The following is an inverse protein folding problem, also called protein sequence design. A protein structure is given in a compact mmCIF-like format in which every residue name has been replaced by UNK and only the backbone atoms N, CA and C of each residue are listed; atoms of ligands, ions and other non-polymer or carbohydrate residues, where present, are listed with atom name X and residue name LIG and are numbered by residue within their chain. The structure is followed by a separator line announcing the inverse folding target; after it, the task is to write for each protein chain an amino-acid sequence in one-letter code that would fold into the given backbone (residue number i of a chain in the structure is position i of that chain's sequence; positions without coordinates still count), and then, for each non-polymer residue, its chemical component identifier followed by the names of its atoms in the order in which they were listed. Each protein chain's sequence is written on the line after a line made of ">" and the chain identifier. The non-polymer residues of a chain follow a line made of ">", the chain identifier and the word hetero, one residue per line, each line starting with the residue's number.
data_IF_547072276220
#
_entry.id   IF_547072276220
#
_cell.length_a   1.000
_cell.length_b   1.000
_cell.length_c   1.000
_cell.angle_alpha   90.00
_cell.angle_beta   90.00
_cell.angle_gamma   90.00
#
_symmetry.space_group_name_H-M   'P 1'
#
loop_
_entity.id
_entity.type
_entity.pdbx_description
1 polymer ?
#
# COMPACT_ATOMS: atom_id res chain seq x y z
N UNK A 1 3.41 -4.30 15.40
CA UNK A 1 4.44 -4.09 13.74
C UNK A 1 4.44 -4.91 13.48
N UNK A 2 2.94 -6.20 13.65
CA UNK A 2 4.07 -7.50 12.98
C UNK A 2 3.47 -7.85 11.45
N UNK A 3 2.08 -6.99 11.28
CA UNK A 3 1.90 -6.86 9.72
C UNK A 3 2.81 -6.27 9.10
N UNK A 4 3.35 -5.15 9.36
CA UNK A 4 5.01 -4.21 8.55
C UNK A 4 5.53 -5.14 8.40
N UNK A 5 6.17 -5.74 9.51
CA UNK A 5 7.11 -6.62 9.44
C UNK A 5 6.72 -8.03 8.46
N UNK A 6 6.36 -8.12 8.39
CA UNK A 6 5.08 -9.50 8.11
C UNK A 6 5.48 -9.38 6.21
N UNK A 7 4.94 -7.72 5.93
CA UNK A 7 5.80 -7.24 4.78
C UNK A 7 6.75 -7.30 4.29
N UNK A 8 7.76 -7.13 5.10
CA UNK A 8 9.11 -6.66 4.78
C UNK A 8 9.88 -8.06 4.60
N UNK A 9 9.22 -9.40 5.09
CA UNK A 9 10.06 -10.72 5.15
C UNK A 9 9.75 -11.15 3.93
N UNK A 10 8.63 -10.45 2.93
CA UNK A 10 8.41 -11.01 1.84
C UNK A 10 9.54 -10.47 0.66
N UNK A 11 9.91 -9.22 1.47
CA UNK A 11 10.37 -8.11 0.25
C UNK A 11 11.48 -7.66 0.57
N UNK A 12 12.99 -8.08 1.76
CA UNK A 12 13.59 -7.85 2.65
C UNK A 12 14.68 -6.65 1.73
N UNK A 13 14.37 -6.88 0.38
CA UNK A 13 15.32 -5.76 -0.38
C UNK A 13 15.13 -4.34 0.18
N UNK A 14 13.54 -4.15 -0.28
CA UNK A 14 13.09 -2.63 -0.12
C UNK A 14 13.13 -1.90 1.43
N UNK A 15 12.61 -0.50 1.31
CA UNK A 15 11.82 -0.28 2.25
C UNK A 15 10.79 -0.41 2.56
N UNK A 16 10.22 -0.66 3.73
CA UNK A 16 8.77 -0.71 3.93
C UNK A 16 8.53 0.45 5.16
N UNK A 17 7.46 1.03 5.27
CA UNK A 17 7.03 2.02 5.76
C UNK A 17 5.65 2.10 6.36
N UNK A 18 5.28 2.80 7.04
CA UNK A 18 4.39 3.30 7.28
C UNK A 18 3.74 4.31 7.15
N UNK A 19 2.56 4.67 6.95
CA UNK A 19 2.51 6.20 6.47
C UNK A 19 0.89 6.93 6.86
N UNK A 20 0.81 7.88 7.68
CA UNK A 20 -0.87 8.32 7.63
C UNK A 20 -1.47 8.53 6.19
N UNK A 21 -3.36 8.05 6.28
CA UNK A 21 -3.69 8.44 5.16
C UNK A 21 -3.45 9.86 4.31
N UNK A 22 -3.31 10.96 5.19
CA UNK A 22 -3.21 12.32 5.17
C UNK A 22 -2.03 12.31 4.36
N UNK A 23 -0.40 11.85 4.64
CA UNK A 23 0.31 11.51 4.32
C UNK A 23 0.79 10.95 2.54
N UNK A 24 0.27 9.33 3.20
CA UNK A 24 -0.14 8.61 1.85
C UNK A 24 -0.02 9.55 0.26
N UNK A 25 -1.31 10.23 0.40
CA UNK A 25 -1.48 10.91 -0.47
C UNK A 25 -0.19 11.52 -1.19
N UNK A 26 0.58 12.51 -0.72
CA UNK A 26 2.07 13.23 -0.73
C UNK A 26 2.85 12.21 -1.24
N UNK A 27 3.34 11.66 -0.42
CA UNK A 27 4.17 10.74 -0.65
C UNK A 27 4.18 10.11 -2.21
N UNK A 28 2.76 9.51 -2.45
CA UNK A 28 2.26 9.19 -3.44
C UNK A 28 2.82 9.81 -5.08
N UNK A 29 2.40 11.27 -4.82
CA UNK A 29 3.01 11.99 -5.81
C UNK A 29 4.36 12.37 -5.58
N UNK A 30 5.13 12.34 -4.56
CA UNK A 30 6.25 12.50 -4.66
C UNK A 30 7.77 11.53 -4.98
N UNK A 31 7.09 11.03 -6.16
CA UNK A 31 7.35 9.49 -7.46
C UNK A 31 8.06 10.06 -7.97
N UNK A 32 9.32 9.82 -8.42
CA UNK A 32 9.95 10.55 -9.98
C UNK A 32 11.28 9.84 -9.95
N UNK A 33 11.41 8.87 -11.80
CA UNK A 33 12.53 8.28 -11.69
C UNK A 33 13.07 7.42 -10.59
N UNK A 34 12.41 6.32 -10.49
CA UNK A 34 12.55 5.04 -9.36
C UNK A 34 13.06 5.84 -7.77
N UNK A 35 12.89 7.00 -7.81
CA UNK A 35 12.91 7.64 -6.10
C UNK A 35 11.53 8.01 -5.57
N UNK A 36 11.10 7.87 -4.32
CA UNK A 36 10.34 7.76 -3.64
C UNK A 36 10.82 8.38 -2.40
N UNK A 37 9.81 9.19 -1.75
CA UNK A 37 10.23 9.36 -0.34
C UNK A 37 9.40 8.88 0.57
N UNK A 38 9.17 8.44 1.89
CA UNK A 38 8.69 7.53 2.87
C UNK A 38 9.15 7.99 4.09
N UNK A 39 8.18 8.34 4.88
CA UNK A 39 8.67 9.26 6.22
C UNK A 39 8.25 7.96 7.10
N UNK A 40 9.79 8.60 7.93
CA UNK A 40 10.31 7.06 8.79
C UNK A 40 9.74 6.58 9.93
N UNK A 41 9.40 8.22 10.13
CA UNK A 41 8.93 8.22 11.90
C UNK A 41 7.44 7.33 12.13
N UNK A 42 6.63 7.18 11.33
CA UNK A 42 5.34 6.13 11.56
C UNK A 42 5.96 4.76 12.09
N UNK A 43 7.17 4.18 11.67
CA UNK A 43 7.35 2.92 11.65
C UNK A 43 7.77 2.39 10.27
N UNK A 44 9.30 2.05 10.23
CA UNK A 44 9.50 1.26 8.97
C UNK A 44 10.70 0.31 9.48
N UNK A 45 10.60 -0.76 8.29
CA UNK A 45 11.67 -2.02 8.31
C UNK A 45 12.57 -1.94 7.27
N UNK A 46 13.74 -1.56 7.47
CA UNK A 46 14.85 -0.83 6.21
C UNK A 46 15.82 -2.12 6.60
N UNK A 47 16.33 -2.72 5.03
CA UNK A 47 17.67 -3.51 5.09
C UNK A 47 18.45 -3.08 5.60
N UNK A 48 19.39 -3.36 6.62
CA UNK A 48 20.85 -3.31 7.07
C UNK A 48 21.87 -2.69 6.11
N UNK A 49 21.94 -3.61 5.01
CA UNK A 49 22.88 -2.98 4.05
C UNK A 49 22.55 -1.97 3.78
N UNK A 50 21.07 -1.25 3.24
CA UNK A 50 21.27 0.20 2.81
C UNK A 50 21.46 1.06 3.67
N UNK A 51 21.41 0.62 5.28
CA UNK A 51 21.57 1.50 6.07
C UNK A 51 22.95 1.95 6.47
N UNK A 52 23.85 0.78 6.01
CA UNK A 52 25.54 0.81 5.70
C UNK A 52 26.18 1.71 4.72
N UNK A 53 25.23 1.36 3.36
CA UNK A 53 25.60 1.97 2.22
C UNK A 53 25.58 3.46 2.73
N UNK A 54 24.36 3.73 3.32
CA UNK A 54 24.17 5.55 3.35
C UNK A 54 25.16 5.88 4.20
N UNK A 55 25.21 5.16 5.69
CA UNK A 55 26.38 6.21 6.62
C UNK A 55 27.57 6.18 5.62
N UNK A 56 28.33 5.10 4.88
CA UNK A 56 29.14 4.66 4.33
C UNK A 56 29.60 6.32 3.42
N UNK A 57 28.64 6.65 2.48
CA UNK A 57 28.47 7.53 1.81
C UNK A 57 28.07 8.66 2.08
N UNK A 58 27.73 8.83 3.57
CA UNK A 58 27.28 10.47 4.22
C UNK A 58 28.88 10.40 4.59
N UNK A 59 29.51 9.63 5.08
CA UNK A 59 31.29 9.77 5.58
C UNK A 59 32.18 10.18 4.44
N UNK A 60 31.23 10.19 3.08
CA UNK A 60 31.98 10.44 1.76
C UNK A 60 31.89 11.61 1.62
N UNK A 61 30.44 11.98 1.76
CA UNK A 61 30.29 13.13 0.99
C UNK A 61 30.25 14.46 1.78
N UNK A 62 30.63 14.52 2.89
CA UNK A 62 31.01 15.40 3.65
C UNK A 62 30.06 16.39 4.20
N UNK A 63 28.92 15.83 4.25
CA UNK A 63 27.28 16.61 4.61
C UNK A 63 28.20 17.45 6.20
N UNK A 64 27.93 18.24 6.06
CA UNK A 64 28.23 19.37 7.44
C UNK A 64 27.28 18.85 8.63
N UNK A 65 27.97 18.88 9.88
CA UNK A 65 26.96 18.74 11.14
C UNK A 65 25.51 19.07 11.10
N UNK A 66 25.14 19.81 10.55
CA UNK A 66 23.78 20.38 10.81
C UNK A 66 23.07 19.73 9.63
N UNK A 67 23.38 19.22 8.84
CA UNK A 67 22.57 18.30 7.57
C UNK A 67 22.74 16.97 7.86
N UNK A 68 23.44 16.62 8.95
CA UNK A 68 23.39 14.92 9.80
C UNK A 68 22.24 15.02 10.60
N UNK A 69 21.51 16.19 10.94
CA UNK A 69 20.21 16.29 11.50
C UNK A 69 18.91 15.37 11.36
N UNK A 70 19.31 16.00 9.57
CA UNK A 70 17.98 15.82 9.15
C UNK A 70 18.21 14.49 8.55
N UNK A 71 19.24 13.86 8.30
CA UNK A 71 19.75 12.50 7.78
C UNK A 71 18.53 11.26 7.66
N UNK A 72 17.45 11.49 8.31
CA UNK A 72 15.95 10.53 8.42
C UNK A 72 15.52 10.92 7.25
N UNK A 73 15.47 12.95 6.75
CA UNK A 73 14.76 12.80 5.42
C UNK A 73 15.61 12.93 4.10
N UNK A 74 17.06 12.29 4.09
CA UNK A 74 17.68 12.38 3.05
C UNK A 74 17.50 10.67 2.83
N UNK A 75 17.53 9.86 3.91
CA UNK A 75 17.75 8.31 3.87
C UNK A 75 16.94 7.69 2.73
N UNK A 76 15.53 7.68 2.84
CA UNK A 76 14.30 7.18 1.66
C UNK A 76 14.77 7.85 0.35
N UNK A 77 14.97 9.24 -0.01
CA UNK A 77 15.24 9.32 -0.77
C UNK A 77 16.01 9.29 -1.91
N UNK A 78 17.48 9.10 -0.86
CA UNK A 78 18.88 8.94 -1.36
C UNK A 78 19.08 7.31 -1.86
N UNK A 79 18.00 6.39 -1.14
CA UNK A 79 18.10 4.99 -1.83
C UNK A 79 17.10 4.69 -3.31
N UNK A 80 17.14 5.56 -3.70
CA UNK A 80 16.81 6.13 -5.65
C UNK A 80 15.61 4.88 -5.49
N UNK A 81 14.76 4.51 -4.37
CA UNK A 81 14.19 3.54 -5.08
C UNK A 81 12.48 4.01 -4.19
N UNK A 82 11.40 3.14 -4.65
CA UNK A 82 10.39 3.82 -4.64
C UNK A 82 10.09 2.95 -3.00
N UNK A 83 9.58 3.27 -2.49
CA UNK A 83 9.25 2.39 -0.65
C UNK A 83 8.31 1.87 -0.82
N UNK A 84 7.78 0.92 -0.10
CA UNK A 84 6.23 0.10 -0.20
C UNK A 84 5.22 0.83 1.20
N UNK A 85 4.95 1.85 0.67
CA UNK A 85 4.20 2.67 1.71
C UNK A 85 2.94 1.56 2.12
N UNK A 86 2.98 1.61 3.59
CA UNK A 86 1.09 1.17 3.62
C UNK A 86 0.38 2.61 4.63
N UNK A 87 -0.56 2.57 4.13
CA UNK A 87 -1.42 3.86 4.71
C UNK A 87 -2.58 3.29 6.03
N UNK A 88 -1.81 3.39 6.94
CA UNK A 88 -2.25 3.22 8.32
C UNK A 88 -2.39 4.55 9.20
N UNK A 89 -3.21 4.43 10.17
CA UNK A 89 -3.92 5.47 10.99
C UNK A 89 -2.23 5.13 11.77
N UNK A 90 -1.66 6.18 12.05
CA UNK A 90 -0.82 6.20 13.38
C UNK A 90 -1.32 5.66 14.92
N UNK A 91 -0.72 4.42 15.04
CA UNK A 91 -1.11 4.52 16.76
C UNK A 91 0.20 4.95 17.46
N UNK A 92 -0.26 6.49 17.99
CA UNK A 92 1.15 6.97 18.84
C UNK A 92 0.75 6.23 20.40
N UNK A 93 1.74 6.28 21.07
CA UNK A 93 1.53 5.42 21.94
C UNK A 93 1.04 6.19 22.91
N UNK A 94 1.08 7.34 22.78
CA UNK A 94 0.43 8.39 23.67
C UNK A 94 -1.01 9.40 23.52
N UNK A 95 -1.67 8.62 21.93
CA UNK A 95 -2.93 9.38 21.69
C UNK A 95 -2.40 11.02 20.94
N UNK A 96 -1.40 11.52 20.83
CA UNK A 96 -0.80 12.55 20.31
C UNK A 96 -0.99 12.63 18.64
N UNK A 97 -1.64 13.40 17.97
CA UNK A 97 -2.22 13.63 16.57
C UNK A 97 -0.03 14.14 16.45
N UNK A 98 0.65 13.25 15.80
CA UNK A 98 1.65 13.50 15.17
C UNK A 98 1.79 14.58 14.43
N UNK A 99 2.62 15.85 14.63
CA UNK A 99 2.43 17.17 14.06
C UNK A 99 2.44 16.93 12.91
N UNK A 100 2.33 17.54 12.01
CA UNK A 100 2.17 17.69 10.52
C UNK A 100 3.48 18.78 10.48
N UNK A 101 4.41 18.51 10.08
CA UNK A 101 5.66 19.38 9.32
C UNK A 101 6.33 18.24 8.45
N UNK A 102 6.62 18.92 7.44
CA UNK A 102 7.39 18.16 6.01
C UNK A 102 8.31 18.94 4.97
N UNK A 103 8.34 20.08 5.36
CA UNK A 103 8.70 21.40 4.42
C UNK A 103 10.40 21.37 3.81
N UNK A 104 10.91 20.76 4.80
CA UNK A 104 12.47 20.53 4.85
C UNK A 104 12.46 18.90 3.97
N UNK A 105 12.25 18.06 3.70
CA UNK A 105 11.64 16.70 2.43
C UNK A 105 11.87 17.42 1.50
N UNK A 106 10.45 18.07 1.51
CA UNK A 106 10.06 18.59 0.07
C UNK A 106 11.39 19.38 -0.84
N UNK A 107 12.17 20.27 0.24
CA UNK A 107 13.57 20.97 -0.56
C UNK A 107 14.49 20.40 -1.11
N UNK A 108 14.71 18.84 -0.03
CA UNK A 108 15.62 18.27 -0.56
C UNK A 108 15.41 17.12 -1.19
N UNK A 109 14.20 16.87 -1.29
CA UNK A 109 13.35 16.11 -3.52
C UNK A 109 13.54 17.53 -3.72
N UNK A 110 13.42 18.27 -3.68
CA UNK A 110 13.22 19.40 -4.98
C UNK A 110 15.01 19.27 -5.31
N UNK A 111 15.85 19.78 -4.63
CA UNK A 111 17.60 19.44 -4.85
C UNK A 111 17.84 18.13 -5.51
N UNK A 112 16.99 17.01 -4.92
CA UNK A 112 17.53 15.79 -5.71
C UNK A 112 16.67 16.08 -7.30
N UNK A 113 16.30 16.39 -7.37
CA UNK A 113 15.13 16.73 -8.86
C UNK A 113 16.71 17.73 -9.91
N UNK A 114 17.35 18.63 -8.49
CA UNK A 114 18.18 19.43 -9.27
C UNK A 114 19.16 19.13 -9.85
N UNK A 115 20.09 18.11 -8.62
CA UNK A 115 21.56 17.73 -9.26
C UNK A 115 21.21 16.30 -9.89
N UNK A 116 21.12 15.99 -10.75
CA UNK A 116 21.48 14.54 -11.39
C UNK A 116 22.83 14.44 -12.38
N UNK A 117 23.07 15.44 -12.72
CA UNK A 117 24.57 15.36 -13.05
C UNK A 117 25.63 14.26 -12.89
N UNK A 118 25.94 14.23 -11.71
CA UNK A 118 26.32 13.01 -10.93
C UNK A 118 25.29 11.89 -10.28
N UNK A 119 24.65 10.99 -10.54
CA UNK A 119 24.29 9.79 -9.72
C UNK A 119 25.59 9.08 -9.61
N UNK A 120 26.02 8.92 -8.66
CA UNK A 120 27.11 8.15 -7.96
C UNK A 120 26.85 6.79 -8.21
N UNK A 121 25.57 6.42 -8.47
CA UNK A 121 25.53 5.16 -8.79
C UNK A 121 24.13 4.49 -9.63
N UNK A 122 24.15 3.45 -9.95
CA UNK A 122 23.10 3.16 -11.17
C UNK A 122 21.80 3.25 -10.44
N UNK A 123 20.74 3.72 -11.02
CA UNK A 123 19.64 3.41 -11.00
C UNK A 123 18.83 2.38 -11.30
N UNK A 124 18.50 1.35 -10.83
CA UNK A 124 17.77 0.15 -11.27
C UNK A 124 16.59 0.04 -10.23
N UNK A 125 15.58 -0.08 -10.92
CA UNK A 125 14.18 -0.38 -9.74
C UNK A 125 14.09 -1.80 -8.80
N UNK A 126 14.85 -1.97 -7.82
CA UNK A 126 14.80 -3.29 -7.14
C UNK A 126 13.03 -4.09 -7.30
N UNK A 127 13.38 -5.15 -7.38
CA UNK A 127 12.41 -5.73 -7.26
C UNK A 127 11.64 -6.11 -5.60
N UNK A 128 10.73 -6.32 -5.14
CA UNK A 128 9.85 -6.30 -6.10
C UNK A 128 8.85 -4.84 -7.40
N UNK A 129 8.87 -4.65 -8.35
CA UNK A 129 8.49 -3.76 -9.23
C UNK A 129 7.26 -3.32 -8.86
N UNK A 130 6.56 -1.91 -8.70
CA UNK A 130 5.59 -1.02 -8.53
C UNK A 130 4.12 -1.91 -8.57
N UNK A 131 4.14 -2.61 -9.97
CA UNK A 131 2.90 -3.48 -9.84
C UNK A 131 2.82 -5.33 -8.96
N UNK A 132 3.89 -5.49 -8.44
CA UNK A 132 3.70 -6.52 -7.65
C UNK A 132 3.74 -5.75 -6.26
N UNK A 133 3.25 -4.46 -5.75
CA UNK A 133 3.29 -4.04 -4.39
C UNK A 133 1.69 -3.98 -4.16
N UNK A 134 1.39 -5.04 -3.85
CA UNK A 134 -0.44 -5.32 -3.81
C UNK A 134 -0.43 -4.86 -2.11
N UNK A 135 -0.03 -5.24 -1.23
CA UNK A 135 -0.18 -4.88 0.42
C UNK A 135 -0.23 -3.29 0.58
N UNK A 136 -1.70 -2.77 0.56
CA UNK A 136 -2.13 -1.08 0.96
C UNK A 136 -1.90 -0.83 2.18
N UNK A 137 -2.16 -1.21 3.15
CA UNK A 137 -2.81 -1.20 4.62
C UNK A 137 -2.75 -2.42 5.67
N UNK A 138 -2.21 -2.08 7.16
CA UNK A 138 -2.79 -3.23 7.70
C UNK A 138 -3.96 -3.19 8.78
N UNK A 139 -4.65 -4.26 9.57
CA UNK A 139 -5.51 -4.36 9.79
C UNK A 139 -5.07 -3.67 11.43
N UNK A 140 -6.56 -2.96 11.45
CA UNK A 140 -6.88 -2.52 13.02
C UNK A 140 -6.01 -3.21 14.15
N UNK A 141 -6.28 -4.71 14.26
CA UNK A 141 -5.86 -5.21 15.02
C UNK A 141 -3.90 -6.12 15.06
N UNK A 142 -3.23 -5.84 13.76
CA UNK A 142 -2.06 -5.87 13.64
C UNK A 142 -1.91 -7.30 13.20
N UNK A 143 -2.85 -8.32 13.33
CA UNK A 143 -2.96 -9.74 12.75
C UNK A 143 -3.11 -9.85 11.12
N UNK A 144 -3.33 -8.88 10.34
CA UNK A 144 -3.42 -9.03 8.59
C UNK A 144 -2.81 -7.43 7.93
N UNK A 145 -3.17 -7.72 6.74
CA UNK A 145 -2.98 -6.54 5.72
C UNK A 145 -3.37 -6.79 4.29
N UNK A 146 -4.35 -5.75 4.19
CA UNK A 146 -4.83 -5.33 3.19
C UNK A 146 -4.44 -5.73 1.87
N UNK A 147 -4.63 -6.83 0.66
CA UNK A 147 -3.82 -6.70 -0.46
C UNK A 147 -4.89 -6.35 -1.58
N UNK A 148 -4.34 -5.84 -2.46
CA UNK A 148 -4.94 -5.06 -3.75
C UNK A 148 -4.66 -4.73 -4.76
N UNK A 149 -4.84 -5.01 -6.54
CA UNK A 149 -4.29 -4.92 -7.37
C UNK A 149 -5.00 -3.53 -7.96
N UNK A 150 -5.62 -2.76 -6.79
CA UNK A 150 -6.45 -1.33 -7.42
C UNK A 150 -5.70 -0.30 -7.05
N UNK A 151 -4.66 -0.05 -7.66
CA UNK A 151 -4.58 1.78 -7.25
C UNK A 151 -5.33 2.66 -7.02
N UNK A 152 -5.60 3.57 -6.15
CA UNK A 152 -6.03 4.62 -6.18
C UNK A 152 -5.54 6.20 -7.19
N UNK A 153 -4.19 5.71 -7.71
CA UNK A 153 -3.46 7.18 -7.71
C UNK A 153 -2.78 6.85 -9.11
N UNK A 154 -2.34 7.89 -9.82
CA UNK A 154 -1.59 6.88 -11.20
C UNK A 154 -0.03 6.95 -10.88
N UNK A 155 0.02 5.77 -11.55
CA UNK A 155 1.16 4.94 -11.49
C UNK A 155 1.93 6.19 -11.95
N UNK A 156 3.65 6.09 -11.67
CA UNK A 156 4.75 7.17 -11.58
C UNK A 156 4.78 7.30 -13.26
N UNK A 157 5.27 6.04 -13.46
CA UNK A 157 5.70 5.77 -14.94
C UNK A 157 4.65 6.47 -16.38
N UNK A 158 3.28 6.64 -15.59
CA UNK A 158 2.94 7.67 -16.63
C UNK A 158 2.68 9.24 -16.53
N UNK A 159 3.82 9.49 -15.47
CA UNK A 159 4.22 10.95 -15.06
C UNK A 159 5.30 11.27 -16.34
N UNK A 160 4.99 11.66 -17.28
CA UNK A 160 6.05 12.31 -18.10
C UNK A 160 7.19 13.29 -17.38
N UNK A 161 8.40 12.80 -16.72
CA UNK A 161 8.68 13.47 -15.88
C UNK A 161 10.06 14.22 -16.60
N UNK A 162 9.93 15.43 -16.53
CA UNK A 162 11.64 16.33 -17.27
C UNK A 162 12.17 17.36 -16.63
N UNK A 163 13.29 16.80 -15.92
CA UNK A 163 14.09 17.74 -14.79
C UNK A 163 14.26 18.92 -15.38
N UNK A 164 14.11 19.48 -17.11
CA UNK A 164 14.13 20.93 -16.99
C UNK A 164 13.02 21.36 -16.88
N UNK A 165 11.95 20.96 -17.04
CA UNK A 165 10.30 21.23 -16.92
C UNK A 165 9.74 21.09 -15.60
N UNK A 166 10.14 20.55 -14.78
CA UNK A 166 9.74 20.37 -13.75
C UNK A 166 11.10 20.75 -12.47
N UNK A 167 10.46 22.23 -12.31
CA UNK A 167 11.65 22.88 -11.22
C UNK A 167 10.81 22.73 -10.53
N UNK A 168 9.95 22.10 -9.30
CA UNK A 168 9.65 22.48 -8.28
C UNK A 168 8.41 21.19 -8.06
N UNK A 169 8.48 20.43 -6.73
CA UNK A 169 7.46 19.67 -6.35
C UNK A 169 6.13 20.07 -6.14
N UNK A 170 5.56 21.29 -6.68
CA UNK A 170 4.02 21.94 -6.54
C UNK A 170 4.03 21.61 -8.06
N UNK A 171 5.05 21.72 -8.74
CA UNK A 171 5.23 21.48 -10.57
C UNK A 171 4.55 19.75 -10.69
N UNK A 172 5.46 19.16 -10.32
CA UNK A 172 5.54 17.58 -9.84
C UNK A 172 3.71 17.29 -9.49
N UNK A 173 3.33 18.00 -8.53
CA UNK A 173 2.11 18.05 -8.03
C UNK A 173 1.04 18.25 -8.58
N UNK A 174 0.66 18.83 -9.16
CA UNK A 174 0.07 19.64 -10.17
C UNK A 174 0.10 18.48 -11.59
N UNK A 175 0.95 18.07 -12.06
CA UNK A 175 0.92 16.56 -12.96
C UNK A 175 0.28 15.94 -13.01
N UNK A 176 0.63 14.91 -10.94
CA UNK A 176 -0.48 13.88 -10.91
C UNK A 176 -1.66 14.62 -10.49
N UNK A 177 -2.15 15.40 -9.70
CA UNK A 177 -3.14 16.29 -9.83
C UNK A 177 -4.23 16.36 -11.02
N UNK A 178 -3.36 16.80 -12.67
CA UNK A 178 -4.13 16.94 -13.76
C UNK A 178 -4.80 15.22 -13.64
N UNK A 179 -4.01 13.84 -13.34
CA UNK A 179 -3.80 12.44 -13.88
C UNK A 179 -4.94 12.09 -12.90
N UNK A 180 -5.08 12.78 -11.94
CA UNK A 180 -6.24 11.85 -11.03
C UNK A 180 -7.38 12.71 -10.82
N UNK A 181 -7.98 11.43 -10.54
CA UNK A 181 -9.87 11.19 -10.20
C UNK A 181 -10.83 11.85 -9.20
N UNK A 182 -9.57 13.17 -8.21
CA UNK A 182 -10.11 13.60 -7.25
C UNK A 182 -10.11 13.40 -5.88
N UNK A 183 -10.33 14.36 -5.11
CA UNK A 183 -8.96 14.43 -3.71
C UNK A 183 -9.69 14.08 -2.23
N UNK A 184 -10.61 12.96 -2.28
CA UNK A 184 -11.37 12.73 -0.80
C UNK A 184 -10.33 11.13 -0.44
N UNK A 185 -9.42 11.23 -0.64
CA UNK A 185 -8.49 10.08 0.00
C UNK A 185 -8.47 9.61 1.50
N UNK A 186 -8.93 10.56 1.86
CA UNK A 186 -8.79 10.48 3.37
C UNK A 186 -10.04 9.52 4.02
N UNK A 187 -11.04 9.71 3.05
CA UNK A 187 -12.32 9.71 3.41
C UNK A 187 -12.61 7.76 2.90
N UNK A 188 -11.45 7.81 1.81
CA UNK A 188 -11.72 6.55 1.07
C UNK A 188 -10.72 5.75 1.27
N UNK A 189 -10.16 6.01 2.34
CA UNK A 189 -8.26 5.38 2.24
C UNK A 189 -8.26 3.94 2.50
N UNK A 190 -7.17 3.12 2.21
CA UNK A 190 -6.87 1.78 2.14
C UNK A 190 -7.24 1.06 3.93
N UNK A 191 -7.53 1.61 4.61
CA UNK A 191 -7.27 1.04 6.23
C UNK A 191 -8.45 0.82 6.23
N UNK A 192 -9.79 1.67 5.81
CA UNK A 192 -10.50 1.52 6.19
C UNK A 192 -11.65 0.33 5.90
N UNK A 193 -11.31 -0.52 5.11
CA UNK A 193 -11.63 -2.04 4.49
C UNK A 193 -11.23 -2.83 5.75
N UNK A 194 -10.36 -2.54 6.30
CA UNK A 194 -9.47 -3.48 7.77
C UNK A 194 -9.68 -2.65 8.94
N UNK A 195 -10.46 -1.43 9.23
CA UNK A 195 -10.38 -0.80 10.12
C UNK A 195 -11.63 -1.47 11.39
N UNK A 196 -12.24 -2.53 11.00
CA UNK A 196 -13.29 -3.17 11.68
C UNK A 196 -14.68 -2.14 12.04
N UNK A 197 -14.90 -1.60 11.05
CA UNK A 197 -16.19 -0.45 11.23
C UNK A 197 -16.53 -1.03 9.88
N UNK A 198 -18.26 -1.47 9.82
CA UNK A 198 -18.59 -1.89 8.65
C UNK A 198 -19.32 -0.85 8.14
N UNK A 199 -19.12 0.12 8.76
CA UNK A 199 -19.89 1.70 8.47
C UNK A 199 -18.54 2.69 7.09
N UNK A 200 -17.33 2.65 7.31
CA UNK A 200 -16.27 2.77 6.59
C UNK A 200 -16.07 2.05 5.61
N UNK A 201 -15.89 2.69 4.59
CA UNK A 201 -15.41 1.76 3.42
C UNK A 201 -13.77 2.04 2.55
N UNK A 202 -13.29 1.77 2.11
CA UNK A 202 -12.07 1.90 1.01
C UNK A 202 -12.90 2.06 -0.08
N UNK A 203 -12.95 3.48 -0.85
CA UNK A 203 -13.46 3.24 -2.18
C UNK A 203 -12.29 3.36 -3.44
N UNK A 204 -12.47 1.99 -4.72
CA UNK A 204 -11.89 1.73 -6.02
C UNK A 204 -11.34 3.05 -6.79
N UNK A 205 -12.71 4.23 -6.25
CA UNK A 205 -12.44 5.72 -7.18
C UNK A 205 -12.70 5.33 -8.69
N UNK A 206 -12.23 3.99 -9.01
CA UNK A 206 -12.71 3.71 -10.64
C UNK A 206 -13.54 2.16 -10.85
N UNK A 207 -13.92 1.90 -11.30
CA UNK A 207 -15.17 0.70 -11.95
C UNK A 207 -13.61 -0.37 -11.91
N UNK A 208 -13.73 -1.86 -10.56
CA UNK A 208 -12.70 -2.88 -10.94
C UNK A 208 -12.89 -2.86 -12.38
N UNK A 209 -12.16 -4.18 -12.85
CA UNK A 209 -11.77 -4.70 -14.01
C UNK A 209 -11.96 -5.75 -13.79
N UNK A 210 -12.40 -6.72 -14.57
CA UNK A 210 -11.95 -8.61 -14.85
C UNK A 210 -10.87 -8.56 -14.01
N UNK A 211 -10.14 -9.60 -13.43
CA UNK A 211 -9.24 -9.91 -12.66
C UNK A 211 -8.56 -9.06 -11.93
N UNK A 212 -9.03 -7.89 -11.48
CA UNK A 212 -8.58 -7.35 -10.18
C UNK A 212 -8.73 -7.66 -8.71
N UNK A 213 -8.14 -7.31 -7.50
CA UNK A 213 -8.42 -8.10 -7.01
C UNK A 213 -8.06 -7.48 -5.34
N UNK A 214 -9.15 -7.61 -4.47
CA UNK A 214 -9.09 -7.55 -3.13
C UNK A 214 -8.68 -8.44 -2.20
N UNK A 215 -8.05 -8.70 -0.97
CA UNK A 215 -7.81 -10.19 -0.03
C UNK A 215 -7.34 -9.38 1.22
N UNK A 216 -6.93 -10.43 1.93
CA UNK A 216 -6.31 -10.47 3.33
C UNK A 216 -4.84 -11.34 3.21
N UNK A 217 -3.89 -10.73 3.41
CA UNK A 217 -2.72 -11.43 4.16
C UNK A 217 -2.38 -11.60 5.02
N UNK A 218 -2.67 -12.86 6.04
CA UNK A 218 -2.55 -12.91 7.09
C UNK A 218 -1.15 -12.85 7.97
N UNK A 219 -0.92 -12.86 9.07
CA UNK A 219 0.06 -13.09 10.01
C UNK A 219 0.19 -14.13 10.71
N UNK A 220 0.55 -15.48 9.94
CA UNK A 220 0.04 -16.55 10.15
C UNK A 220 -0.57 -17.17 9.23
N UNK A 221 -0.77 -18.67 9.36
CA UNK A 221 -1.86 -19.94 8.57
C UNK A 221 -3.12 -19.58 9.27
N UNK A 222 -4.24 -19.53 8.87
CA UNK A 222 -5.61 -19.96 8.97
C UNK A 222 -6.46 -21.07 8.43
N UNK A 223 -7.42 -21.66 9.28
CA UNK A 223 -8.23 -22.35 8.51
C UNK A 223 -9.80 -21.66 8.15
N UNK A 224 -10.51 -21.16 7.13
CA UNK A 224 -11.45 -20.35 6.98
C UNK A 224 -12.56 -21.18 6.11
N UNK A 225 -13.31 -20.94 6.74
CA UNK A 225 -14.93 -21.79 5.72
C UNK A 225 -16.11 -21.18 5.10
N UNK A 226 -16.01 -19.77 5.78
CA UNK A 226 -16.59 -18.20 5.45
C UNK A 226 -16.39 -17.49 5.50
N UNK A 227 -16.18 -16.16 4.29
CA UNK A 227 -15.82 -14.93 3.84
C UNK A 227 -17.00 -13.85 3.90
N UNK A 228 -16.86 -13.30 4.67
CA UNK A 228 -17.76 -12.34 4.58
C UNK A 228 -17.02 -10.73 4.16
N UNK A 229 -17.84 -10.04 3.29
CA UNK A 229 -17.84 -8.69 2.41
C UNK A 229 -18.50 -8.11 2.86
N UNK A 230 -18.51 -6.81 3.50
CA UNK A 230 -19.56 -5.86 3.57
C UNK A 230 -19.10 -4.98 2.62
N UNK A 231 -20.25 -4.43 1.91
CA UNK A 231 -19.95 -3.78 0.82
C UNK A 231 -21.33 -2.88 0.67
N UNK A 232 -21.72 -1.37 0.03
CA UNK A 232 -22.89 -1.30 -0.37
C UNK A 232 -23.20 -1.29 -1.57
N UNK A 233 -22.67 -1.78 -2.18
CA UNK A 233 -22.59 -2.00 -3.77
C UNK A 233 -23.60 -3.30 -4.23
N UNK A 234 -24.68 -3.31 -4.47
CA UNK A 234 -25.67 -4.08 -5.06
C UNK A 234 -24.89 -5.28 -5.78
N UNK A 235 -24.67 -6.50 -5.19
CA UNK A 235 -23.67 -7.63 -6.13
C UNK A 235 -24.91 -9.18 -6.57
N UNK A 236 -25.43 -9.03 -7.61
CA UNK A 236 -26.57 -10.02 -7.61
C UNK A 236 -25.31 -11.27 -7.92
N UNK A 237 -25.37 -12.42 -7.17
CA UNK A 237 -25.02 -13.72 -7.58
C UNK A 237 -23.65 -13.56 -6.98
N UNK A 238 -23.29 -13.08 -6.32
CA UNK A 238 -21.48 -13.09 -5.88
C UNK A 238 -20.41 -14.25 -6.19
N UNK A 239 -21.23 -15.36 -6.08
CA UNK A 239 -20.47 -16.56 -6.55
C UNK A 239 -20.09 -16.72 -7.81
N UNK A 240 -20.98 -15.89 -8.41
CA UNK A 240 -20.56 -16.24 -10.30
C UNK A 240 -19.31 -14.60 -10.45
N UNK A 241 -19.69 -13.58 -9.71
CA UNK A 241 -19.21 -12.44 -9.74
C UNK A 241 -17.67 -12.62 -9.28
N UNK A 242 -17.42 -13.32 -8.15
CA UNK A 242 -16.27 -13.36 -7.85
C UNK A 242 -15.60 -14.54 -7.42
N UNK A 243 -14.38 -14.56 -8.12
CA UNK A 243 -13.45 -15.89 -7.31
C UNK A 243 -12.40 -15.49 -6.35
N UNK A 244 -12.51 -16.73 -5.46
CA UNK A 244 -11.82 -16.75 -4.62
C UNK A 244 -10.83 -17.86 -4.62
N UNK A 245 -9.37 -16.93 -4.40
CA UNK A 245 -8.34 -17.89 -4.64
C UNK A 245 -7.22 -17.67 -3.11
N UNK A 246 -7.04 -18.96 -2.70
CA UNK A 246 -6.03 -18.58 -1.62
C UNK A 246 -4.39 -19.07 -1.72
N UNK A 247 -3.39 -18.61 -0.77
CA UNK A 247 -2.25 -19.59 -0.92
C UNK A 247 -1.79 -19.59 0.40
N UNK A 248 -1.09 -20.90 0.28
CA UNK A 248 -0.40 -21.53 1.55
C UNK A 248 0.86 -20.59 1.84
N UNK A 249 1.54 -20.99 2.67
CA UNK A 249 2.68 -20.62 3.48
C UNK A 249 3.80 -21.05 3.23
N UNK A 250 4.72 -20.00 2.37
CA UNK A 250 5.93 -20.27 1.68
C UNK A 250 5.45 -21.21 0.04
N UNK A 251 4.18 -21.07 -0.15
CA UNK A 251 3.49 -20.98 -1.68
C UNK A 251 3.76 -20.25 -2.48
N UNK A 252 4.04 -20.00 -3.56
CA UNK A 252 3.93 -19.38 -4.76
C UNK A 252 2.96 -19.32 -5.71
N UNK A 253 1.91 -20.04 -4.92
CA UNK A 253 0.79 -20.50 -6.54
C UNK A 253 -0.56 -19.90 -5.54
N UNK A 254 -1.30 -19.56 -6.54
CA UNK A 254 -2.78 -19.57 -6.32
C UNK A 254 -3.28 -20.71 -6.61
N UNK A 255 -3.95 -21.33 -5.34
CA UNK A 255 -5.06 -22.27 -5.54
C UNK A 255 -6.74 -21.45 -5.00
N UNK A 256 -7.68 -22.08 -6.39
CA UNK A 256 -8.89 -21.57 -6.66
C UNK A 256 -9.56 -22.53 -5.38
N UNK A 257 -10.52 -21.87 -4.73
CA UNK A 257 -11.78 -22.66 -4.51
C UNK A 257 -13.12 -22.49 -5.25
N UNK A 258 -13.83 -23.60 -4.45
CA UNK A 258 -15.40 -23.27 -4.46
C UNK A 258 -15.71 -22.21 -3.80
N UNK A 259 -16.58 -21.74 -3.79
CA UNK A 259 -17.10 -20.49 -3.19
C UNK A 259 -18.87 -20.73 -3.44
N UNK A 260 -20.03 -20.76 -2.30
CA UNK A 260 -20.95 -20.48 -3.00
C UNK A 260 -21.72 -19.29 -1.85
N UNK A 261 -22.64 -19.00 -1.86
CA UNK A 261 -23.39 -17.85 -1.43
C UNK A 261 -24.20 -18.22 -0.22
N UNK A 262 -24.25 -18.20 0.95
CA UNK A 262 -24.99 -18.30 2.12
C UNK A 262 -26.02 -17.48 2.07
N UNK A 263 -27.56 -17.77 1.94
CA UNK A 263 -28.46 -17.60 1.04
C UNK A 263 -29.18 -16.55 2.10
N UNK A 264 -28.20 -15.50 2.91
CA UNK A 264 -28.58 -14.27 3.95
C UNK A 264 -28.07 -13.00 3.62
N UNK A 265 -27.62 -12.50 2.18
CA UNK A 265 -27.63 -11.33 1.69
C UNK A 265 -28.55 -10.03 2.45
N UNK A 266 -28.16 -9.72 3.19
CA UNK A 266 -28.33 -8.09 3.66
C UNK A 266 -27.98 -7.31 2.70
N UNK A 267 -28.82 -6.02 2.99
CA UNK A 267 -28.59 -5.35 1.62
C UNK A 267 -26.93 -4.77 1.94
N UNK A 268 -25.98 -4.89 2.63
CA UNK A 268 -25.22 -4.44 2.71
C UNK A 268 -23.66 -5.39 3.17
N UNK A 269 -24.00 -6.68 2.58
CA UNK A 269 -23.15 -7.76 3.19
C UNK A 269 -23.59 -8.99 2.48
N UNK A 270 -22.39 -9.51 2.03
CA UNK A 270 -21.85 -10.86 1.25
C UNK A 270 -21.16 -11.72 2.06
N UNK A 271 -22.02 -12.83 2.05
CA UNK A 271 -21.18 -13.83 3.13
C UNK A 271 -21.31 -15.35 1.81
N UNK A 272 -19.80 -15.85 1.77
CA UNK A 272 -19.62 -16.64 0.81
C UNK A 272 -19.04 -18.13 1.82
N UNK A 273 -19.56 -18.93 1.68
CA UNK A 273 -19.18 -20.49 1.91
C UNK A 273 -17.67 -20.47 0.95
N UNK A 274 -16.49 -21.03 1.67
CA UNK A 274 -15.39 -21.54 1.01
C UNK A 274 -14.82 -22.89 0.69
N UNK A 275 -14.64 -23.49 -0.32
CA UNK A 275 -14.27 -24.71 -0.03
C UNK A 275 -12.81 -24.94 -0.61
N UNK A 276 -11.49 -25.17 -0.05
CA UNK A 276 -10.12 -24.72 -0.43
C UNK A 276 -9.43 -26.14 -0.34
N UNK A 277 -9.17 -26.12 -1.59
CA UNK A 277 -8.10 -27.64 -1.24
C UNK A 277 -7.22 -27.85 -0.47
N UNK A 278 -6.86 -26.73 0.09
CA UNK A 278 -5.84 -26.54 1.04
C UNK A 278 -6.60 -26.27 2.47
N UNK A 279 -5.65 -26.64 3.87
CA UNK A 279 -6.98 -26.71 4.84
C UNK A 279 -6.28 -25.29 5.56
N UNK A 280 -4.85 -24.85 5.55
CA UNK A 280 -4.70 -23.71 6.32
C UNK A 280 -3.62 -22.60 5.24
N UNK A 281 -4.06 -21.17 5.07
CA UNK A 281 -3.43 -20.49 3.91
C UNK A 281 -2.99 -19.02 4.54
N UNK A 282 -2.53 -18.29 4.19
CA UNK A 282 -1.61 -17.61 4.56
C UNK A 282 -2.34 -16.00 3.70
N UNK A 283 -2.85 -16.18 2.28
CA UNK A 283 -3.03 -14.95 1.94
C UNK A 283 -4.63 -15.65 1.36
N UNK A 284 -5.75 -14.86 1.05
CA UNK A 284 -6.73 -14.82 0.87
C UNK A 284 -6.94 -13.77 -0.21
N UNK A 285 -7.71 -13.93 -1.41
CA UNK A 285 -7.63 -13.06 -2.11
C UNK A 285 -9.28 -13.53 -3.03
N UNK A 286 -9.75 -12.13 -3.14
CA UNK A 286 -11.50 -12.11 -3.84
C UNK A 286 -11.18 -11.57 -5.34
N UNK A 287 -11.21 -12.29 -6.29
CA UNK A 287 -10.92 -11.56 -7.90
C UNK A 287 -12.05 -11.26 -8.69
N UNK A 288 -12.47 -10.11 -9.00
CA UNK A 288 -13.53 -9.50 -9.66
C UNK A 288 -13.38 -10.93 -11.12
N UNK A 289 -14.59 -11.47 -11.75
CA UNK A 289 -14.68 -12.31 -12.94
C UNK A 289 -15.51 -11.33 -14.16
N UNK A 290 -15.79 -10.52 -13.76
CA UNK A 290 -16.15 -9.45 -14.81
C UNK A 290 -15.94 -7.81 -14.09
N UNK A 291 -15.92 -6.92 -15.47
CA UNK A 291 -15.95 -5.71 -15.38
C UNK A 291 -16.89 -4.95 -14.91
N UNK A 292 -17.18 -4.18 -13.79
CA UNK A 292 -17.83 -3.54 -12.91
C UNK A 292 -18.18 -2.35 -13.85
N UNK A 293 -19.74 -1.62 -13.74
CA UNK A 293 -19.36 -0.50 -14.70
C UNK A 293 -19.84 1.26 -13.51
N UNK A 294 -19.54 0.57 -12.66
CA UNK A 294 -19.34 2.06 -11.27
C UNK A 294 -17.92 0.97 -10.13
N UNK A 295 -17.43 1.82 -9.74
CA UNK A 295 -16.34 2.21 -8.22
C UNK A 295 -16.73 0.82 -7.43
N UNK A 296 -16.55 0.55 -6.67
CA UNK A 296 -16.57 -0.99 -5.34
C UNK A 296 -15.71 -0.46 -4.02
N UNK A 297 -16.76 -0.50 -3.32
CA UNK A 297 -17.24 0.01 -2.18
C UNK A 297 -16.35 -1.24 -0.81
N UNK A 298 -15.46 -1.62 -0.47
CA UNK A 298 -15.29 -2.33 0.57
C UNK A 298 -14.98 -1.74 1.87
N UNK A 299 -16.08 -2.33 2.43
CA UNK A 299 -16.34 -1.44 4.52
C UNK A 299 -15.49 -2.62 4.99
N UNK A 300 -15.94 -3.84 5.42
CA UNK A 300 -15.05 -4.94 5.68
C UNK A 300 -14.65 -5.94 5.01
N UNK A 301 -13.80 -6.35 5.67
CA UNK A 301 -13.69 -7.87 5.15
C UNK A 301 -13.46 -8.77 6.39
N UNK A 302 -14.35 -10.03 6.83
CA UNK A 302 -14.48 -10.84 7.85
C UNK A 302 -14.12 -12.09 7.42
N UNK A 303 -13.35 -12.69 7.95
CA UNK A 303 -13.10 -14.23 7.66
C UNK A 303 -13.24 -14.77 9.36
N UNK A 304 -14.25 -16.58 9.08
CA UNK A 304 -14.77 -16.93 10.06
C UNK A 304 -13.64 -17.02 11.35
N UNK A 305 -13.84 -17.27 12.37
CA UNK A 305 -13.14 -17.28 13.47
C UNK A 305 -11.72 -16.30 13.28
N UNK A 306 -11.75 -15.31 12.59
CA UNK A 306 -11.16 -14.56 12.59
C UNK A 306 -11.80 -12.93 12.35
N UNK A 307 -11.75 -11.91 13.81
CA UNK A 307 -11.90 -10.49 14.05
C UNK A 307 -10.94 -10.25 13.23
N UNK A 308 -11.01 -9.28 12.48
CA UNK A 308 -10.45 -7.85 11.72
C UNK A 308 -10.08 -6.90 13.13
#
# INVERSE_FOLDING_TARGET
>A
MDSLYTNFLRFPSIIHANTKPTHYEKEMKWRFYNKGYADLRFGAFVPRWKVQTFLTQLGKSGLDKENIREAEHYFAIWMNQYPWLLSNPPYLANGQKATDYDYDAVRYLQWSLEQNEQAYFEIEEEEPRLAHRDVKSSCVNDKCLLITSMDSYVHPERIPFDYRAIASIEQLETLYDKLSTGTEWVQHSYHLAVDSDPTTCWDTLRAPKRGDYFGLMLVGSLKIDTLTIYTPNEIKRPEKQFSVSVMEEGSNQWTKCKSTQIERSYNNRIQLAIDCPVNYYRLIKVSFNSDLSVPFKLCSLSLDNFST
#
